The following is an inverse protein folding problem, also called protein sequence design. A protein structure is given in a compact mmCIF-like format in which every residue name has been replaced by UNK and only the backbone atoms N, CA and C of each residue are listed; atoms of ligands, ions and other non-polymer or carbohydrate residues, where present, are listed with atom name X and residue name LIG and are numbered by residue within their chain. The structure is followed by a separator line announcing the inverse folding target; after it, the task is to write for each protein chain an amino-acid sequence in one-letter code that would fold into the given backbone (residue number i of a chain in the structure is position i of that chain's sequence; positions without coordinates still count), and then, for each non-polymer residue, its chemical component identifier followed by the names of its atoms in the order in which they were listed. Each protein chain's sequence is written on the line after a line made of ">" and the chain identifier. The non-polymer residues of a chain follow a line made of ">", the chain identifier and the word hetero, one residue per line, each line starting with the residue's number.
data_IF_904527499328
#
_entry.id   IF_904527499328
#
_cell.length_a   1.000
_cell.length_b   1.000
_cell.length_c   1.000
_cell.angle_alpha   90.00
_cell.angle_beta   90.00
_cell.angle_gamma   90.00
#
_symmetry.space_group_name_H-M   'P 1'
#
loop_
_entity.id
_entity.type
_entity.pdbx_description
1 polymer ?
#
# COMPACT_ATOMS: atom_id res chain seq x y z
N UNK A 1 -10.32 -18.57 -1.90
CA UNK A 1 -11.41 -17.17 -1.00
C UNK A 1 -10.86 -17.85 0.44
N UNK A 2 -10.30 -16.94 1.31
CA UNK A 2 -9.24 -16.98 2.91
C UNK A 2 -11.13 -16.96 3.69
N UNK A 3 -11.17 -18.26 3.59
CA UNK A 3 -12.91 -18.06 4.67
C UNK A 3 -12.59 -17.56 5.70
N UNK A 4 -11.92 -17.47 6.27
CA UNK A 4 -11.45 -16.12 7.75
C UNK A 4 -12.00 -15.08 7.33
N UNK A 5 -12.10 -14.57 6.25
CA UNK A 5 -12.34 -12.71 6.19
C UNK A 5 -14.01 -13.41 6.34
N UNK A 6 -14.54 -14.37 6.51
CA UNK A 6 -16.22 -13.90 6.46
C UNK A 6 -16.79 -13.59 7.65
N UNK A 7 -15.83 -14.05 9.12
CA UNK A 7 -15.88 -13.28 10.49
C UNK A 7 -15.07 -12.54 10.71
N UNK A 8 -13.94 -11.85 10.15
CA UNK A 8 -12.76 -11.32 10.08
C UNK A 8 -13.40 -9.91 10.64
N UNK A 9 -12.91 -9.81 12.09
CA UNK A 9 -13.16 -8.36 12.73
C UNK A 9 -11.81 -7.85 12.74
N UNK A 10 -11.62 -6.47 11.90
CA UNK A 10 -10.11 -5.98 12.25
C UNK A 10 -9.47 -5.55 13.20
N UNK A 11 -8.23 -4.96 13.90
CA UNK A 11 -7.87 -4.32 14.64
C UNK A 11 -7.21 -3.36 14.17
N UNK A 12 -6.68 -2.69 13.78
CA UNK A 12 -6.05 -1.41 13.19
C UNK A 12 -4.98 -1.08 14.37
N UNK A 13 -3.48 -1.13 14.04
CA UNK A 13 -2.72 -0.82 14.89
C UNK A 13 -2.00 0.51 14.28
N UNK A 14 -1.41 0.92 14.61
CA UNK A 14 -0.33 1.96 14.48
C UNK A 14 0.70 1.77 15.18
N UNK A 15 2.45 1.03 14.84
CA UNK A 15 3.27 0.41 16.04
C UNK A 15 3.72 1.40 16.93
N UNK A 16 3.88 2.22 16.54
CA UNK A 16 4.77 3.79 17.19
C UNK A 16 3.59 4.29 18.17
N UNK A 17 2.18 4.38 18.38
CA UNK A 17 1.56 4.81 19.31
C UNK A 17 0.65 4.00 19.85
N UNK A 18 1.28 2.76 19.65
CA UNK A 18 0.13 1.83 20.37
C UNK A 18 0.68 1.25 21.72
N UNK A 19 1.63 0.92 21.91
CA UNK A 19 2.52 -0.06 23.15
C UNK A 19 3.79 0.09 23.36
N UNK A 20 4.37 0.61 23.97
CA UNK A 20 5.70 0.94 24.47
C UNK A 20 5.87 -0.15 25.38
N UNK A 21 7.28 -0.90 25.27
CA UNK A 21 7.53 -2.20 25.72
C UNK A 21 8.54 -1.93 27.00
N UNK A 22 9.72 -0.75 25.89
CA UNK A 22 10.76 -0.70 26.36
C UNK A 22 10.74 1.04 27.51
N UNK A 23 10.06 1.82 27.21
CA UNK A 23 9.71 2.45 27.78
C UNK A 23 10.93 4.21 26.92
N UNK A 24 10.84 3.82 25.86
CA UNK A 24 11.73 5.16 24.95
C UNK A 24 10.72 5.90 24.33
N UNK A 25 9.35 5.70 24.67
CA UNK A 25 8.84 6.87 24.18
C UNK A 25 8.39 6.36 22.70
N UNK A 26 8.03 5.23 22.31
CA UNK A 26 8.24 4.72 20.95
C UNK A 26 7.02 3.26 20.99
N UNK A 27 5.82 2.89 20.50
CA UNK A 27 5.72 1.44 20.55
C UNK A 27 5.91 0.98 19.85
N UNK A 28 6.47 -0.78 20.08
CA UNK A 28 7.18 -1.51 19.48
C UNK A 28 6.65 -2.84 19.32
N UNK A 29 6.88 -3.54 18.66
CA UNK A 29 6.56 -5.34 18.00
C UNK A 29 6.33 -5.87 19.32
N UNK A 30 6.96 -5.77 20.24
CA UNK A 30 6.90 -6.92 22.04
C UNK A 30 5.18 -5.95 22.29
N UNK A 31 5.53 -4.74 22.39
CA UNK A 31 4.14 -4.18 23.06
C UNK A 31 3.00 -4.71 22.27
N UNK A 32 2.50 -4.71 21.32
CA UNK A 32 1.50 -5.31 20.15
C UNK A 32 1.75 -7.00 20.38
N UNK A 33 2.83 -8.01 21.14
CA UNK A 33 2.80 -8.96 21.27
C UNK A 33 1.65 -9.32 22.72
N UNK A 34 2.52 -8.03 23.35
CA UNK A 34 1.63 -7.90 24.89
C UNK A 34 0.00 -7.36 25.56
N UNK A 35 -0.24 -7.38 23.95
CA UNK A 35 -1.82 -7.02 24.26
C UNK A 35 -2.77 -7.41 22.72
N UNK A 36 -1.74 -9.00 21.98
CA UNK A 36 -3.03 -9.36 21.82
C UNK A 36 -4.24 -10.35 22.61
N UNK A 37 -4.00 -10.54 24.16
CA UNK A 37 -5.25 -11.34 24.50
C UNK A 37 -6.03 -9.94 24.78
N UNK A 38 -5.94 -8.63 24.90
CA UNK A 38 -6.33 -7.66 24.91
C UNK A 38 -8.08 -7.48 23.75
N UNK A 39 -6.91 -7.28 22.53
CA UNK A 39 -7.45 -7.71 21.26
C UNK A 39 -8.36 -8.87 20.93
N UNK A 40 -7.72 -9.81 21.03
CA UNK A 40 -8.58 -11.09 21.12
C UNK A 40 -10.04 -11.05 22.38
N UNK A 41 -9.60 -10.44 23.62
CA UNK A 41 -11.58 -10.39 24.48
C UNK A 41 -11.99 -9.01 23.51
N UNK A 42 -11.65 -8.25 23.12
CA UNK A 42 -12.70 -7.13 22.22
C UNK A 42 -13.48 -8.02 21.54
N UNK A 43 -13.18 -9.10 21.14
CA UNK A 43 -13.53 -9.85 19.76
C UNK A 43 -13.43 -9.79 18.63
N UNK A 44 -11.98 -9.38 18.77
CA UNK A 44 -11.14 -8.92 17.17
C UNK A 44 -9.93 -10.12 16.75
N UNK A 45 -10.66 -10.66 15.30
CA UNK A 45 -9.64 -11.89 15.45
C UNK A 45 -8.72 -11.41 14.03
N UNK A 46 -8.54 -10.50 13.61
CA UNK A 46 -7.36 -9.81 12.72
C UNK A 46 -7.00 -8.40 13.05
N UNK A 47 -5.60 -8.32 12.61
CA UNK A 47 -4.61 -7.55 13.05
C UNK A 47 -4.72 -6.74 11.52
N UNK A 48 -4.36 -5.62 11.19
CA UNK A 48 -3.88 -4.38 10.20
C UNK A 48 -2.93 -3.84 10.85
N UNK A 49 -1.29 -3.98 10.96
CA UNK A 49 -0.05 -3.10 11.13
C UNK A 49 -0.23 -2.35 10.40
N UNK A 50 0.03 -0.96 10.88
CA UNK A 50 -0.22 -0.06 9.70
C UNK A 50 1.99 0.02 9.51
N UNK A 51 2.43 1.04 8.25
CA UNK A 51 3.64 0.94 8.18
C UNK A 51 4.70 0.47 8.62
N UNK A 52 5.44 -0.62 8.91
CA UNK A 52 6.47 -1.07 10.29
C UNK A 52 7.73 -1.84 9.38
N UNK A 53 7.84 -1.10 8.29
CA UNK A 53 9.24 -1.19 7.53
C UNK A 53 10.41 -0.50 7.51
N UNK A 54 11.00 -0.45 6.87
CA UNK A 54 12.53 0.13 7.56
C UNK A 54 12.23 1.41 6.29
N UNK A 55 12.48 2.91 7.19
CA UNK A 55 11.69 3.75 6.42
C UNK A 55 12.77 5.17 7.41
N UNK A 56 12.54 6.48 7.15
CA UNK A 56 13.56 7.63 7.40
C UNK A 56 12.01 8.48 7.98
N UNK A 57 10.84 7.78 8.16
CA UNK A 57 9.57 8.20 9.11
C UNK A 57 9.14 9.58 8.69
N UNK A 58 10.06 9.89 7.14
CA UNK A 58 8.95 11.54 6.57
C UNK A 58 7.92 11.48 6.49
N UNK A 59 6.98 10.09 6.55
CA UNK A 59 5.66 10.18 6.16
C UNK A 59 5.02 8.89 6.99
N UNK A 60 5.29 9.22 8.44
CA UNK A 60 4.95 7.82 9.12
C UNK A 60 4.94 6.60 8.85
N UNK A 61 6.32 6.12 8.22
CA UNK A 61 6.23 4.96 7.53
C UNK A 61 6.15 4.65 6.42
N UNK A 62 5.20 5.17 5.59
CA UNK A 62 4.41 5.01 4.02
C UNK A 62 5.45 5.70 3.13
N UNK A 63 6.67 6.09 3.79
CA UNK A 63 8.23 6.62 2.90
C UNK A 63 9.56 5.40 3.29
N UNK A 64 8.55 4.31 2.74
CA UNK A 64 9.89 2.82 3.09
C UNK A 64 10.85 2.95 2.22
N UNK A 65 12.23 2.48 2.65
CA UNK A 65 13.50 2.16 2.53
C UNK A 65 14.09 1.36 2.35
N UNK A 66 13.17 0.00 2.93
CA UNK A 66 13.27 -1.59 2.53
C UNK A 66 12.20 -2.33 2.97
N UNK A 67 11.64 -2.71 1.61
CA UNK A 67 10.44 -3.31 2.21
C UNK A 67 10.60 -4.84 2.77
N UNK A 68 11.82 -5.15 2.81
CA UNK A 68 11.94 -6.96 3.52
C UNK A 68 12.69 -6.62 4.97
N UNK A 69 12.80 -5.52 5.38
CA UNK A 69 13.50 -5.20 6.79
C UNK A 69 12.14 -4.25 7.42
N UNK A 70 12.01 -4.81 9.20
CA UNK A 70 11.25 -4.49 9.74
C UNK A 70 11.76 -3.08 10.30
N UNK A 71 10.99 -1.99 10.86
CA UNK A 71 11.52 -1.14 11.34
C UNK A 71 12.90 -0.50 12.77
N UNK A 72 13.90 -0.57 12.85
CA UNK A 72 14.55 -1.07 13.81
C UNK A 72 13.93 -0.31 15.31
N UNK A 73 13.20 0.75 14.92
CA UNK A 73 12.42 1.33 16.05
C UNK A 73 11.13 0.73 16.58
N UNK A 74 10.80 -0.27 15.99
CA UNK A 74 9.70 -1.11 15.99
C UNK A 74 10.17 -2.73 17.10
N UNK A 75 11.58 -2.83 16.31
CA UNK A 75 12.36 -4.08 16.46
C UNK A 75 12.46 -4.91 15.42
N UNK A 76 12.83 -6.41 15.03
CA UNK A 76 13.38 -6.81 13.97
C UNK A 76 12.29 -7.71 13.24
N UNK A 77 13.10 -8.46 12.08
CA UNK A 77 12.10 -8.97 11.17
C UNK A 77 11.99 -10.73 12.19
N UNK A 78 12.14 -11.16 13.40
CA UNK A 78 12.35 -11.99 14.02
C UNK A 78 11.15 -11.77 14.92
N UNK A 79 11.31 -10.61 15.29
CA UNK A 79 10.15 -9.59 16.19
C UNK A 79 8.99 -9.60 15.81
N UNK A 80 8.76 -8.89 14.68
CA UNK A 80 7.28 -9.21 13.23
C UNK A 80 7.25 -10.43 13.54
N UNK A 81 8.28 -11.40 13.14
CA UNK A 81 7.51 -12.99 13.17
C UNK A 81 7.23 -13.44 14.12
N UNK A 82 7.51 -13.65 15.04
CA UNK A 82 6.61 -13.44 16.81
C UNK A 82 5.27 -13.19 16.56
N UNK A 83 4.96 -11.68 16.26
CA UNK A 83 3.74 -11.03 16.45
C UNK A 83 2.74 -12.38 15.27
N UNK A 84 2.87 -12.71 14.19
CA UNK A 84 2.52 -13.64 13.25
C UNK A 84 2.24 -14.92 14.70
N UNK A 85 3.46 -15.72 14.79
CA UNK A 85 2.92 -16.49 15.38
C UNK A 85 1.89 -16.57 16.80
N UNK A 86 2.23 -16.31 17.58
CA UNK A 86 1.44 -15.60 18.86
C UNK A 86 -0.19 -15.26 18.53
N UNK A 87 -0.45 -14.49 17.27
CA UNK A 87 -1.56 -14.36 17.03
C UNK A 87 -2.14 -15.24 16.14
N UNK A 88 -1.88 -16.40 15.50
CA UNK A 88 -2.27 -17.32 15.41
C UNK A 88 -2.64 -18.53 16.20
N UNK A 89 -1.34 -18.20 17.69
CA UNK A 89 -2.03 -19.55 18.37
C UNK A 89 -3.36 -19.20 19.16
N UNK A 90 -4.32 -17.74 18.83
CA UNK A 90 -5.08 -16.84 19.31
C UNK A 90 -6.27 -16.81 18.16
N UNK A 91 -6.11 -17.50 17.28
CA UNK A 91 -6.91 -17.89 16.36
C UNK A 91 -7.30 -16.34 15.29
N UNK A 92 -6.25 -15.55 15.56
CA UNK A 92 -6.55 -13.94 14.87
C UNK A 92 -5.17 -14.51 13.86
N UNK A 93 -5.76 -13.09 13.01
CA UNK A 93 -4.71 -13.10 11.35
C UNK A 93 -3.98 -12.21 11.43
N UNK A 94 -3.54 -11.78 10.62
CA UNK A 94 -2.27 -10.70 10.34
C UNK A 94 -2.58 -9.79 9.00
N UNK A 95 -2.44 -8.70 8.84
CA UNK A 95 -2.20 -7.89 7.89
C UNK A 95 -1.21 -6.86 7.85
N UNK A 96 -0.20 -6.98 6.83
CA UNK A 96 0.64 -5.89 6.99
C UNK A 96 0.28 -4.79 5.67
N UNK A 97 0.70 -3.68 6.35
CA UNK A 97 0.72 -2.38 5.34
C UNK A 97 1.58 -2.45 3.96
N UNK A 98 1.34 -2.74 3.10
CA UNK A 98 2.01 -2.49 2.03
C UNK A 98 1.65 -1.22 1.43
N UNK A 99 2.98 -0.57 1.00
CA UNK A 99 3.04 0.78 0.04
C UNK A 99 3.64 0.97 -1.02
N UNK A 100 2.87 -0.33 -2.44
CA UNK A 100 3.39 -0.29 -4.16
C UNK A 100 3.57 0.75 -4.78
N UNK A 101 2.67 2.23 -4.18
CA UNK A 101 2.88 3.46 -5.19
C UNK A 101 4.18 4.09 -5.76
N UNK A 102 4.86 3.77 -4.28
CA UNK A 102 6.67 4.61 -4.53
C UNK A 102 7.49 4.37 -3.36
N UNK A 103 8.77 4.68 -3.01
CA UNK A 103 9.84 4.47 -1.43
C UNK A 103 10.02 5.83 -1.44
N UNK A 104 11.22 5.70 -0.27
CA UNK A 104 11.57 6.55 -0.15
C UNK A 104 12.44 6.80 -1.47
N UNK A 105 13.09 8.00 -1.17
CA UNK A 105 14.53 8.46 -1.70
C UNK A 105 15.51 7.56 -1.47
N UNK A 106 15.40 7.70 -0.16
CA UNK A 106 16.29 6.81 0.39
C UNK A 106 16.70 4.83 0.04
N UNK A 107 15.47 4.65 -0.66
CA UNK A 107 15.32 3.27 -1.14
C UNK A 107 16.74 3.00 -1.74
N UNK A 108 17.31 1.79 -1.94
CA UNK A 108 18.26 1.23 -2.89
C UNK A 108 18.02 1.43 -4.23
N UNK A 109 16.80 0.93 -4.07
CA UNK A 109 15.73 1.10 -5.77
C UNK A 109 15.89 2.33 -6.63
N UNK A 110 15.46 3.32 -5.67
CA UNK A 110 15.89 4.92 -5.93
C UNK A 110 17.37 5.67 -6.24
N UNK A 111 18.42 5.20 -5.30
CA UNK A 111 19.54 5.11 -5.02
C UNK A 111 20.44 4.78 -6.75
N UNK A 112 20.28 3.51 -7.00
CA UNK A 112 20.33 2.98 -8.48
C UNK A 112 19.73 3.41 -9.35
N UNK A 113 18.44 3.61 -9.58
CA UNK A 113 17.71 4.32 -10.60
C UNK A 113 18.24 5.81 -10.76
N UNK A 114 18.82 6.54 -10.25
CA UNK A 114 19.15 8.26 -10.14
C UNK A 114 20.62 7.89 -10.41
N UNK A 115 21.26 6.97 -11.40
CA UNK A 115 22.89 6.65 -11.46
C UNK A 115 22.52 7.33 -12.89
N UNK A 116 23.37 7.49 -13.79
CA UNK A 116 23.67 8.02 -15.08
C UNK A 116 23.87 6.57 -16.09
N UNK A 117 24.82 5.44 -15.47
CA UNK A 117 24.78 4.51 -16.27
C UNK A 117 23.62 3.82 -16.19
N UNK A 118 22.93 3.24 -17.15
CA UNK A 118 21.46 2.54 -16.49
C UNK A 118 22.24 1.03 -16.30
N UNK A 119 20.90 0.39 -15.21
CA UNK A 119 21.20 -0.56 -14.73
C UNK A 119 19.96 -1.08 -14.61
N UNK A 120 19.93 -1.96 -14.22
CA UNK A 120 18.54 -2.93 -13.50
C UNK A 120 17.27 -2.20 -12.99
N UNK A 121 17.44 -1.13 -12.29
CA UNK A 121 16.76 -0.46 -11.53
C UNK A 121 16.80 0.92 -12.29
N UNK A 122 17.24 1.14 -13.31
CA UNK A 122 16.99 2.55 -14.48
C UNK A 122 15.40 2.66 -14.56
N UNK A 123 14.35 1.68 -14.75
CA UNK A 123 13.45 1.83 -15.37
C UNK A 123 12.27 1.24 -13.92
N UNK A 124 13.18 1.17 -13.18
CA UNK A 124 11.99 0.76 -11.80
C UNK A 124 11.53 2.17 -11.08
N UNK A 125 11.58 3.35 -11.55
CA UNK A 125 10.86 4.42 -11.46
C UNK A 125 10.27 4.84 -12.44
N UNK A 126 9.34 6.30 -12.66
CA UNK A 126 9.22 7.12 -13.78
C UNK A 126 9.83 8.41 -13.90
N UNK A 127 11.03 8.08 -14.59
CA UNK A 127 11.55 9.46 -15.24
C UNK A 127 11.40 9.91 -16.72
N UNK A 128 11.16 11.12 -16.83
CA UNK A 128 11.27 11.57 -18.36
C UNK A 128 12.91 11.79 -18.83
N UNK A 129 13.01 12.08 -20.22
CA UNK A 129 14.34 11.96 -21.00
C UNK A 129 14.76 12.95 -20.80
N UNK A 130 14.42 13.79 -19.98
CA UNK A 130 15.22 15.34 -19.72
C UNK A 130 14.61 15.98 -18.53
N UNK A 131 15.75 16.36 -17.78
CA UNK A 131 15.35 17.49 -16.37
C UNK A 131 14.20 18.85 -16.75
N UNK A 132 14.43 19.34 -18.03
CA UNK A 132 13.25 20.19 -18.83
C UNK A 132 11.70 19.85 -18.57
N UNK A 133 12.13 18.37 -19.13
CA UNK A 133 10.47 18.23 -19.34
C UNK A 133 9.77 18.01 -17.80
N UNK A 134 8.60 18.44 -18.20
CA UNK A 134 7.58 18.47 -16.52
C UNK A 134 6.75 17.15 -16.76
N UNK A 135 6.22 16.28 -16.36
CA UNK A 135 5.10 15.16 -17.20
C UNK A 135 3.94 16.25 -16.45
N UNK A 136 3.02 16.42 -17.29
CA UNK A 136 1.89 16.90 -17.05
C UNK A 136 0.80 16.42 -15.91
N UNK A 137 0.07 17.02 -15.46
CA UNK A 137 -1.11 16.34 -14.20
C UNK A 137 -0.12 15.86 -13.16
N UNK A 138 1.19 15.30 -13.19
CA UNK A 138 1.91 14.52 -11.82
C UNK A 138 3.39 15.45 -11.37
N UNK A 139 3.51 15.56 -9.50
CA UNK A 139 4.41 16.11 -9.61
C UNK A 139 5.77 15.49 -9.70
N UNK A 140 6.54 16.12 -9.47
CA UNK A 140 8.25 15.48 -9.86
C UNK A 140 9.84 16.29 -9.34
N UNK A 141 10.32 15.70 -8.99
CA UNK A 141 11.60 16.17 -8.97
C UNK A 141 12.91 15.84 -9.68
N UNK A 142 13.90 16.86 -9.35
CA UNK A 142 14.71 17.20 -10.25
C UNK A 142 16.05 17.35 -10.04
N UNK A 143 16.96 17.56 -10.88
CA UNK A 143 18.09 18.02 -10.44
C UNK A 143 19.38 16.87 -9.33
N UNK A 144 18.55 16.28 -8.77
CA UNK A 144 18.90 14.93 -7.62
C UNK A 144 19.69 13.82 -8.12
N UNK A 145 19.78 13.33 -9.30
CA UNK A 145 20.42 12.53 -10.05
C UNK A 145 21.60 13.02 -11.17
N UNK A 146 22.23 11.63 -11.41
CA UNK A 146 23.47 11.93 -12.23
C UNK A 146 22.98 11.69 -13.82
N UNK A 147 21.38 11.15 -13.75
CA UNK A 147 20.53 10.96 -14.80
C UNK A 147 20.56 12.44 -15.84
N UNK A 148 19.88 12.58 -16.70
CA UNK A 148 18.99 13.25 -17.39
C UNK A 148 17.74 12.92 -16.86
N UNK A 149 16.84 14.14 -16.69
CA UNK A 149 15.18 13.40 -16.26
C UNK A 149 14.80 13.81 -15.30
N UNK A 150 13.40 14.10 -14.96
CA UNK A 150 12.64 14.89 -14.09
C UNK A 150 11.99 13.12 -13.77
N UNK A 151 12.23 12.62 -11.89
CA UNK A 151 11.41 11.31 -11.46
C UNK A 151 10.26 11.80 -11.09
N UNK A 152 8.95 11.33 -11.15
CA UNK A 152 7.67 11.70 -10.84
C UNK A 152 7.36 11.23 -9.59
N UNK A 153 6.59 11.91 -8.89
CA UNK A 153 6.51 11.65 -7.47
C UNK A 153 4.79 11.18 -7.35
N UNK A 154 4.65 10.49 -5.92
CA UNK A 154 3.25 10.31 -5.71
C UNK A 154 2.76 11.48 -4.79
N UNK A 155 2.96 11.45 -4.05
CA UNK A 155 2.45 12.23 -2.79
C UNK A 155 3.35 13.67 -2.11
N UNK A 156 4.99 13.36 -1.74
CA UNK A 156 5.87 14.22 -1.58
C UNK A 156 7.58 13.80 -2.26
N UNK A 157 7.77 14.94 -2.20
CA UNK A 157 8.84 15.03 -2.94
C UNK A 157 10.03 14.09 -2.43
N UNK A 158 10.22 13.54 -1.36
CA UNK A 158 10.65 11.93 -1.13
C UNK A 158 10.62 11.01 -1.18
N UNK A 159 8.89 10.58 -2.22
CA UNK A 159 7.94 9.33 -2.68
C UNK A 159 7.90 9.54 -4.03
N UNK A 160 9.61 9.04 -4.93
CA UNK A 160 9.66 8.90 -6.11
C UNK A 160 8.63 7.75 -6.39
N UNK A 161 7.55 7.77 -7.43
CA UNK A 161 6.63 6.73 -7.80
C UNK A 161 7.47 5.36 -8.24
N UNK A 162 6.97 4.30 -8.50
CA UNK A 162 7.38 3.27 -8.55
C UNK A 162 6.86 3.03 -10.23
N UNK A 163 7.43 1.83 -11.29
CA UNK A 163 6.70 2.33 -12.78
C UNK A 163 6.07 1.23 -12.80
N UNK A 164 4.81 1.40 -12.79
CA UNK A 164 4.04 0.47 -13.34
C UNK A 164 3.19 0.42 -14.82
N UNK A 165 3.90 1.18 -15.52
CA UNK A 165 3.63 1.73 -16.69
C UNK A 165 2.46 2.63 -16.67
N UNK A 166 1.97 3.00 -18.00
CA UNK A 166 0.98 3.94 -18.47
C UNK A 166 -0.11 2.80 -19.32
N UNK A 167 -0.75 3.19 -18.90
CA UNK A 167 -2.45 2.37 -20.00
C UNK A 167 -2.54 3.16 -21.25
N UNK A 168 -2.48 4.62 -21.68
CA UNK A 168 -2.15 5.15 -22.68
C UNK A 168 -0.63 5.66 -22.63
N UNK A 169 -0.50 5.45 -23.99
CA UNK A 169 0.92 6.16 -23.96
C UNK A 169 0.71 7.65 -24.91
N UNK A 170 1.18 8.49 -24.40
CA UNK A 170 1.30 9.62 -25.05
C UNK A 170 2.20 10.73 -25.35
N UNK A 171 3.45 10.62 -24.26
CA UNK A 171 4.85 10.85 -24.27
C UNK A 171 6.01 9.92 -24.80
N UNK A 172 7.14 10.00 -25.52
CA UNK A 172 8.06 9.10 -25.76
C UNK A 172 8.89 8.38 -24.64
N UNK A 173 8.80 8.91 -23.45
CA UNK A 173 9.60 8.32 -22.54
C UNK A 173 8.48 7.42 -21.20
N UNK A 174 6.99 7.64 -21.48
CA UNK A 174 5.89 6.57 -21.21
C UNK A 174 6.54 5.66 -21.35
N UNK A 175 6.67 3.93 -20.52
CA UNK A 175 6.57 2.72 -20.80
C UNK A 175 5.09 2.35 -20.61
N UNK A 176 4.97 1.29 -21.45
CA UNK A 176 3.08 0.48 -21.45
C UNK A 176 3.92 -0.21 -20.22
N UNK A 177 2.88 -0.80 -19.44
CA UNK A 177 2.62 -2.40 -18.97
C UNK A 177 3.59 -3.61 -18.87
N UNK A 178 3.19 -3.33 -19.96
CA UNK A 178 3.59 -4.34 -20.59
C UNK A 178 5.22 -4.63 -21.16
N UNK A 179 6.13 -3.57 -21.05
CA UNK A 179 7.57 -3.04 -21.35
C UNK A 179 8.36 -4.10 -20.22
N UNK A 180 9.13 -3.89 -20.33
CA UNK A 180 10.10 -4.78 -19.49
C UNK A 180 10.62 -4.17 -17.90
N UNK A 181 10.55 -2.56 -18.08
CA UNK A 181 10.51 -1.82 -16.70
C UNK A 181 9.40 -2.10 -15.72
N UNK A 182 7.99 -2.00 -15.83
CA UNK A 182 7.05 -2.10 -15.50
C UNK A 182 7.11 -3.58 -14.94
N UNK A 183 6.92 -4.47 -15.84
CA UNK A 183 7.09 -5.91 -15.21
C UNK A 183 8.00 -6.02 -14.62
N UNK A 184 9.32 -5.87 -14.41
CA UNK A 184 9.91 -6.24 -13.38
C UNK A 184 9.74 -5.20 -12.45
N UNK A 185 9.17 -4.28 -12.27
CA UNK A 185 8.97 -3.79 -10.94
C UNK A 185 7.58 -4.60 -10.10
N UNK A 186 6.68 -5.27 -11.21
CA UNK A 186 5.29 -6.04 -10.63
C UNK A 186 5.81 -7.09 -10.11
N UNK A 187 6.97 -7.60 -10.61
CA UNK A 187 7.77 -8.81 -9.69
C UNK A 187 8.51 -8.81 -8.92
N UNK A 188 9.36 -7.62 -8.81
CA UNK A 188 10.40 -7.12 -7.28
C UNK A 188 8.78 -6.64 -6.18
N UNK A 189 8.05 -6.58 -6.90
CA UNK A 189 6.75 -6.10 -5.58
C UNK A 189 5.93 -7.70 -4.95
N UNK A 190 6.03 -8.71 -5.90
CA UNK A 190 5.21 -9.71 -5.97
C UNK A 190 6.67 -10.78 -4.76
N UNK A 191 8.14 -10.39 -5.13
CA UNK A 191 8.48 -10.84 -4.19
C UNK A 191 8.89 -10.28 -2.94
N UNK A 192 8.68 -9.01 -2.69
CA UNK A 192 7.92 -8.49 -1.40
C UNK A 192 7.28 -9.45 -0.99
N UNK A 193 5.53 -9.27 -1.34
CA UNK A 193 4.81 -10.12 -1.00
C UNK A 193 5.11 -12.09 -0.56
N UNK A 194 5.65 -12.01 -1.38
CA UNK A 194 6.29 -13.47 -0.99
C UNK A 194 7.29 -13.89 0.34
N UNK A 195 8.04 -12.50 0.13
CA UNK A 195 9.12 -12.41 1.72
C UNK A 195 8.41 -12.44 3.04
N UNK A 196 7.32 -12.05 2.92
CA UNK A 196 6.78 -11.76 4.09
C UNK A 196 5.56 -13.01 4.10
N UNK A 197 4.96 -13.18 3.46
CA UNK A 197 4.02 -14.48 3.44
C UNK A 197 4.53 -15.62 3.82
N UNK A 198 5.43 -15.76 3.50
CA UNK A 198 6.74 -17.15 3.95
C UNK A 198 7.09 -16.74 5.09
N UNK A 199 7.01 -15.44 5.99
CA UNK A 199 7.71 -15.61 7.28
C UNK A 199 6.15 -15.42 8.19
N UNK A 200 4.97 -15.69 7.28
CA UNK A 200 3.68 -15.99 8.37
C UNK A 200 2.78 -14.91 7.99
N UNK A 201 2.79 -13.63 7.47
CA UNK A 201 1.84 -12.93 7.54
C UNK A 201 0.64 -13.42 6.55
N UNK A 202 -0.67 -13.13 6.96
CA UNK A 202 -2.10 -13.88 6.49
C UNK A 202 -2.41 -12.72 5.15
N UNK A 203 -1.35 -11.54 4.92
CA UNK A 203 -2.06 -11.09 3.23
C UNK A 203 -1.70 -9.43 3.88
N UNK A 204 -1.99 -8.47 3.04
CA UNK A 204 -1.93 -7.04 3.27
C UNK A 204 -3.02 -6.31 2.64
N UNK A 205 -3.18 -4.98 3.55
CA UNK A 205 -4.07 -4.18 2.98
C UNK A 205 -3.07 -3.00 2.37
N UNK A 206 -3.37 -2.94 1.09
CA UNK A 206 -2.46 -1.99 0.00
C UNK A 206 -3.09 -0.89 -0.30
N UNK A 207 -1.79 0.24 0.35
CA UNK A 207 -2.09 1.72 0.10
C UNK A 207 -2.47 1.98 -1.19
N UNK A 208 -3.01 3.17 -1.86
CA UNK A 208 -3.70 3.99 -2.99
C UNK A 208 -3.38 2.53 -3.92
N UNK A 209 -4.18 1.77 -3.84
CA UNK A 209 -4.54 0.35 -5.07
C UNK A 209 -4.44 0.85 -6.62
N UNK A 210 -5.53 1.67 -5.78
CA UNK A 210 -6.04 2.31 -7.40
C UNK A 210 -5.01 3.44 -8.45
N UNK A 211 -4.05 3.87 -7.85
CA UNK A 211 -3.32 5.09 -8.61
C UNK A 211 -2.54 4.34 -9.10
N UNK A 212 -1.87 2.91 -9.32
CA UNK A 212 -0.30 2.26 -9.56
C UNK A 212 -0.15 2.98 -11.22
N UNK A 213 -0.96 2.25 -11.99
CA UNK A 213 -0.98 2.34 -13.61
C UNK A 213 -1.61 3.91 -13.54
N UNK A 214 -0.55 4.24 -14.80
CA UNK A 214 -0.56 6.19 -14.97
C UNK A 214 -1.40 6.21 -16.62
N UNK A 215 -1.71 7.57 -16.18
CA UNK A 215 -2.86 7.29 -17.63
C UNK A 215 -3.81 6.40 -17.73
N UNK A 216 -4.63 5.83 -16.87
CA UNK A 216 -5.70 4.66 -16.67
C UNK A 216 -6.87 5.56 -15.59
N UNK A 217 -7.88 6.60 -16.23
CA UNK A 217 -8.84 6.80 -15.82
C UNK A 217 -9.76 5.71 -15.91
N UNK A 218 -10.01 5.29 -16.41
CA UNK A 218 -10.69 4.33 -16.06
C UNK A 218 -10.58 3.08 -15.23
N UNK A 219 -9.66 2.88 -14.77
CA UNK A 219 -8.79 1.84 -13.77
C UNK A 219 -8.43 0.26 -14.82
N UNK A 220 -8.58 0.17 -15.80
CA UNK A 220 -8.63 -0.49 -16.23
C UNK A 220 -7.26 -1.21 -16.45
N UNK A 221 -6.18 -0.34 -16.59
CA UNK A 221 -4.68 -0.95 -16.11
C UNK A 221 -4.21 -1.58 -15.09
N UNK A 222 -5.00 -0.72 -13.66
CA UNK A 222 -4.73 -1.40 -12.69
C UNK A 222 -5.15 -2.45 -12.22
N UNK A 223 -7.30 -2.47 -12.84
CA UNK A 223 -7.33 -3.59 -12.46
C UNK A 223 -6.51 -4.70 -13.13
N UNK A 224 -6.27 -4.85 -14.60
CA UNK A 224 -5.20 -5.71 -14.74
C UNK A 224 -3.97 -6.38 -14.26
N UNK A 225 -3.03 -5.64 -13.67
CA UNK A 225 -2.31 -5.47 -12.69
C UNK A 225 -2.32 -6.72 -11.05
N UNK A 226 -4.06 -6.04 -10.77
CA UNK A 226 -3.92 -6.67 -9.59
C UNK A 226 -4.26 -7.89 -9.89
N UNK A 227 -5.14 -8.48 -11.19
CA UNK A 227 -6.00 -9.61 -11.77
C UNK A 227 -4.33 -10.48 -11.33
N UNK A 228 -3.48 -9.66 -12.08
CA UNK A 228 -2.37 -10.69 -12.34
C UNK A 228 -1.62 -11.09 -10.93
N UNK A 229 -1.40 -9.61 -9.53
CA UNK A 229 -1.41 -9.79 -8.31
C UNK A 229 -2.04 -11.24 -7.77
N UNK A 230 -3.14 -10.92 -8.12
CA UNK A 230 -4.13 -12.21 -7.51
C UNK A 230 -3.86 -13.77 -7.80
N UNK A 231 -3.80 -14.08 -9.60
CA UNK A 231 -3.38 -15.12 -10.19
C UNK A 231 -2.18 -15.71 -9.39
N UNK A 232 -1.06 -14.49 -9.15
CA UNK A 232 0.06 -15.02 -8.11
C UNK A 232 -0.13 -15.58 -6.97
N UNK A 233 -1.32 -14.67 -5.92
CA UNK A 233 -1.80 -15.53 -4.63
C UNK A 233 -1.93 -16.60 -4.46
N UNK A 234 -3.17 -16.68 -5.46
CA UNK A 234 -3.71 -17.93 -5.89
C UNK A 234 -3.15 -19.11 -5.91
N UNK A 235 -2.12 -18.56 -6.67
CA UNK A 235 -1.06 -20.36 -6.85
C UNK A 235 -0.23 -20.85 -6.11
N UNK A 236 0.17 -19.24 -5.25
CA UNK A 236 1.07 -19.77 -4.23
C UNK A 236 0.93 -19.64 -2.81
N UNK A 237 0.00 -19.03 -2.37
CA UNK A 237 -0.44 -18.75 -1.37
C UNK A 237 -2.08 -18.41 -1.07
N UNK A 238 -2.87 -19.04 -1.20
CA UNK A 238 -4.43 -19.16 -1.97
C UNK A 238 -5.14 -18.69 -0.45
N UNK A 239 -4.37 -18.79 0.67
CA UNK A 239 -5.18 -18.59 1.94
C UNK A 239 -4.65 -16.34 2.40
N UNK A 240 -3.51 -15.68 1.43
CA UNK A 240 -3.50 -14.32 2.00
C UNK A 240 -4.65 -13.62 1.21
N UNK A 241 -5.14 -12.92 2.17
CA UNK A 241 -5.77 -11.78 2.04
C UNK A 241 -5.78 -10.53 1.22
N UNK A 242 -6.11 -9.97 0.16
CA UNK A 242 -5.51 -8.67 -0.11
C UNK A 242 -6.97 -7.35 0.16
N UNK A 243 -6.88 -6.89 0.58
CA UNK A 243 -7.45 -5.19 1.31
C UNK A 243 -6.96 -4.04 0.35
N UNK A 244 -8.01 -3.49 -0.25
CA UNK A 244 -6.97 -2.19 -0.97
C UNK A 244 -7.73 -1.31 0.14
N UNK A 245 -6.95 -0.04 -0.41
CA UNK A 245 -7.38 1.36 -0.25
C UNK A 245 -7.77 2.17 -1.60
N UNK A 246 -8.81 1.78 -2.11
CA UNK A 246 -8.78 2.23 -3.94
C UNK A 246 -10.51 3.26 -3.24
N UNK A 247 -11.03 3.12 -3.01
CA UNK A 247 -12.64 4.12 -2.51
C UNK A 247 -13.03 3.76 -3.43
N UNK A 248 -13.23 2.42 -4.58
CA UNK A 248 -14.06 1.89 -5.69
C UNK A 248 -14.23 0.90 -5.76
N UNK A 249 -15.00 0.37 -4.74
CA UNK A 249 -14.91 -1.43 -4.62
C UNK A 249 -15.70 -2.12 -5.18
N UNK A 250 -16.48 -1.87 -6.50
CA UNK A 250 -16.67 -2.04 -8.10
C UNK A 250 -15.84 -2.47 -8.64
N UNK A 251 -14.23 -1.69 -8.80
CA UNK A 251 -12.92 -1.52 -9.46
C UNK A 251 -11.96 -2.97 -8.71
N UNK A 252 -12.19 -2.54 -7.15
CA UNK A 252 -11.39 -3.29 -6.76
C UNK A 252 -11.44 -4.82 -6.25
N UNK A 253 -13.09 -4.81 -6.28
CA UNK A 253 -13.14 -6.56 -6.54
C UNK A 253 -12.76 -6.81 -7.74
N UNK A 254 -12.94 -6.80 -9.04
CA UNK A 254 -12.46 -6.64 -9.86
C UNK A 254 -11.21 -6.71 -10.28
N UNK A 255 -10.64 -5.99 -9.39
CA UNK A 255 -9.06 -6.06 -9.94
C UNK A 255 -8.85 -7.45 -8.80
N UNK A 256 -9.16 -8.14 -8.03
CA UNK A 256 -9.73 -9.58 -6.98
C UNK A 256 -9.24 -9.09 -5.63
N UNK A 257 -9.22 -8.07 -4.87
CA UNK A 257 -9.29 -7.67 -3.84
C UNK A 257 -10.47 -8.28 -3.31
N UNK A 258 -10.16 -8.89 -1.62
CA UNK A 258 -11.49 -9.53 -0.96
C UNK A 258 -12.38 -8.20 -0.56
N UNK A 259 -11.66 -7.19 -0.10
CA UNK A 259 -12.69 -6.14 0.55
C UNK A 259 -11.52 -4.71 0.24
N UNK A 260 -12.65 -3.66 0.01
CA UNK A 260 -12.17 -1.99 -0.05
C UNK A 260 -12.97 -1.14 1.30
N UNK A 261 -11.95 -0.38 1.19
CA UNK A 261 -12.59 0.71 2.00
C UNK A 261 -13.67 2.01 1.84
N UNK A 262 -14.15 2.57 2.17
CA UNK A 262 -15.44 3.37 2.12
C UNK A 262 -14.86 4.54 2.34
N UNK A 263 -13.50 5.29 1.66
CA UNK A 263 -12.89 6.88 2.37
C UNK A 263 -13.51 7.66 2.55
N UNK A 264 -13.55 8.63 2.70
CA UNK A 264 -13.83 9.94 3.46
C UNK A 264 -14.25 10.85 2.39
N UNK A 265 -13.52 10.53 1.58
CA UNK A 265 -13.72 11.86 0.08
C UNK A 265 -14.29 10.42 -1.07
N UNK A 266 -13.98 10.79 -2.37
CA UNK A 266 -14.79 10.02 -3.43
C UNK A 266 -16.02 9.78 -3.46
N UNK A 267 -16.00 8.51 -4.08
CA UNK A 267 -17.98 8.01 -3.98
C UNK A 267 -18.63 7.65 -2.95
N UNK A 268 -17.97 7.41 -1.85
CA UNK A 268 -18.45 6.91 -0.61
C UNK A 268 -19.91 7.85 0.23
N UNK A 269 -19.61 9.53 0.16
CA UNK A 269 -20.01 10.31 0.30
C UNK A 269 -20.17 10.49 1.92
N UNK A 270 -18.81 9.95 2.26
CA UNK A 270 -19.25 9.62 3.82
C UNK A 270 -18.44 11.10 4.91
N UNK A 271 -18.04 12.31 3.84
CA UNK A 271 -18.17 13.31 4.59
C UNK A 271 -19.91 14.23 4.70
N UNK A 272 -20.29 13.54 3.59
CA UNK A 272 -21.96 13.88 3.56
C UNK A 272 -22.75 14.01 4.39
N UNK A 273 -22.05 12.14 5.35
CA UNK A 273 -22.88 12.18 6.40
C UNK A 273 -22.32 12.62 7.42
N UNK A 274 -21.10 13.34 7.63
CA UNK A 274 -20.52 13.56 8.94
C UNK A 274 -19.98 14.90 9.04
N UNK A 275 -20.11 15.82 8.06
CA UNK A 275 -19.70 17.12 7.93
C UNK A 275 -20.94 17.93 6.75
N UNK A 276 -22.42 17.61 6.71
CA UNK A 276 -22.76 18.30 5.99
C UNK A 276 -23.37 19.47 6.82
N UNK A 277 -23.70 20.84 6.01
CA UNK A 277 -24.32 22.33 6.74
C UNK A 277 -25.19 22.06 6.93
N UNK A 278 -26.07 20.75 6.57
CA UNK A 278 -27.71 20.84 6.86
C UNK A 278 -27.63 19.57 7.63
N UNK A 279 -28.28 19.10 8.63
CA UNK A 279 -28.81 17.95 9.53
C UNK A 279 -29.13 16.85 8.04
N UNK A 280 -28.30 15.51 8.38
CA UNK A 280 -28.53 14.75 7.47
C UNK A 280 -30.46 14.30 7.21
N UNK A 281 -30.67 13.98 8.23
CA UNK A 281 -31.99 13.49 7.65
C UNK A 281 -33.28 14.71 7.47
N UNK A 282 -32.60 16.14 6.93
CA UNK A 282 -33.44 17.24 6.70
C UNK A 282 -34.20 16.87 5.19
N UNK A 283 -34.71 17.60 5.09
CA UNK A 283 -34.69 17.85 3.11
C UNK A 283 -34.04 18.21 2.73
N UNK A 284 -32.87 18.85 2.67
CA UNK A 284 -31.61 19.61 1.86
C UNK A 284 -30.71 18.37 2.76
N UNK A 285 -31.02 17.64 3.10
CA UNK A 285 -29.60 16.49 4.14
C UNK A 285 -29.49 15.56 2.58
N UNK A 286 -28.31 14.68 2.79
CA UNK A 286 -27.61 14.30 1.68
C UNK A 286 -28.20 13.08 1.87
N UNK A 287 -28.88 12.52 2.52
CA UNK A 287 -29.19 11.31 3.38
C UNK A 287 -29.39 9.63 1.96
N UNK A 288 -29.04 10.07 0.70
CA UNK A 288 -28.28 9.05 0.01
C UNK A 288 -27.41 8.14 0.36
N UNK A 289 -26.34 8.42 0.77
CA UNK A 289 -25.67 7.37 1.39
C UNK A 289 -26.27 6.01 1.89
N UNK A 290 -27.66 6.43 2.39
CA UNK A 290 -28.43 4.88 2.82
C UNK A 290 -28.43 3.96 1.78
N UNK A 291 -28.35 4.10 0.29
CA UNK A 291 -28.30 4.01 -0.72
C UNK A 291 -27.14 2.74 -0.77
N UNK A 292 -25.89 3.22 -0.61
CA UNK A 292 -24.15 2.64 -0.35
C UNK A 292 -24.36 1.36 0.70
N UNK A 293 -24.96 1.21 1.41
CA UNK A 293 -25.43 0.01 2.55
C UNK A 293 -26.23 -1.20 1.35
N UNK A 294 -26.45 -0.70 0.41
CA UNK A 294 -27.27 -1.94 -0.43
C UNK A 294 -26.49 -2.41 -1.43
N UNK A 295 -25.62 -2.32 -1.46
CA UNK A 295 -24.18 -2.95 -2.88
C UNK A 295 -23.85 -3.89 -2.23
#
# INVERSE_FOLDING_TARGET
>A
MSKWLDNAIFYEIYPQSFKDSNADGIGDFQGIIEKLDYINELGCNALWINPCFESPFGDAGYDVSDYCSAAPRYGTNEDLKRIFTEAHKRNMHVLLDLVPGHTSVEHKWFKESMKAKRNEYSDRYIWTDSIWEEPEGMGCIRGISDRDGSCVVNFFSHQPALNYGFYKIDRPWQQSMDDKGPRNTLEAMKDVMRFWLNMGCDGFRVDMAGSLVKNDEEGKGTIKLWQNVREFLDREFPDAAMVSEWGEPDKSLLGGFHMDFLLHFGPSHYNDLFRCDEPYFSIRGKGDILSLIHI
#
